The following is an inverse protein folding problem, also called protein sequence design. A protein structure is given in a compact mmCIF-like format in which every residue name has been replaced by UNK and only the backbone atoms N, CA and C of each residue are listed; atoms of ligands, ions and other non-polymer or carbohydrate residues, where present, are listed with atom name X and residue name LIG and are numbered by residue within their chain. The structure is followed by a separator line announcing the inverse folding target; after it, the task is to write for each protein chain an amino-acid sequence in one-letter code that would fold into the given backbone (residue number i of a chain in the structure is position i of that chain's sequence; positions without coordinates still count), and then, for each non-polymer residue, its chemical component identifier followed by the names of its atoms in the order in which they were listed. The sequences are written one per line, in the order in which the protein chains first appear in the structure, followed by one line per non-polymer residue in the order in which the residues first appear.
data_IF_471701861483
#
_entry.id   IF_471701861483
#
_cell.length_a   1.000
_cell.length_b   1.000
_cell.length_c   1.000
_cell.angle_alpha   90.00
_cell.angle_beta   90.00
_cell.angle_gamma   90.00
#
_symmetry.space_group_name_H-M   'P 1'
#
loop_
_entity.id
_entity.type
_entity.pdbx_description
1 polymer ?
#
# COMPACT_ATOMS: atom_id res chain seq x y z
N UNK A 1 -20.80 -2.10 -15.79
CA UNK A 1 -19.81 -1.01 -16.05
C UNK A 1 -18.22 -1.37 -16.33
N UNK A 2 -17.52 -0.63 -16.95
CA UNK A 2 -16.01 -1.08 -17.05
C UNK A 2 -15.39 -1.43 -16.08
N UNK A 3 -14.59 -2.84 -15.98
CA UNK A 3 -13.68 -2.56 -14.67
C UNK A 3 -12.81 -1.32 -15.15
N UNK A 4 -12.19 -0.87 -13.68
CA UNK A 4 -11.32 -0.01 -13.65
C UNK A 4 -9.81 -0.81 -13.70
N UNK A 5 -9.01 0.53 -14.35
CA UNK A 5 -7.66 0.13 -14.77
C UNK A 5 -7.22 0.28 -13.58
N UNK A 6 -5.96 -0.63 -12.81
CA UNK A 6 -4.95 -0.39 -11.56
C UNK A 6 -3.92 -0.91 -11.86
N UNK A 7 -3.14 -0.34 -11.15
CA UNK A 7 -1.77 -0.21 -10.97
C UNK A 7 -1.63 -0.57 -9.33
N UNK A 8 -0.69 -1.82 -9.26
CA UNK A 8 -0.45 -2.38 -7.74
C UNK A 8 0.86 -2.32 -7.71
N UNK A 9 1.54 -1.28 -6.34
CA UNK A 9 2.75 -1.19 -6.03
C UNK A 9 2.88 -1.96 -4.31
N UNK A 10 3.48 -3.34 -3.86
CA UNK A 10 4.09 -3.64 -2.69
C UNK A 10 5.38 -3.50 -2.14
N UNK A 11 4.82 -3.14 -0.73
CA UNK A 11 6.09 -2.57 0.03
C UNK A 11 6.30 -4.35 0.75
N UNK A 12 7.44 -5.36 0.07
CA UNK A 12 7.71 -6.60 0.95
C UNK A 12 8.12 -6.23 2.72
N UNK A 13 8.92 -5.19 2.58
CA UNK A 13 9.27 -5.60 4.03
C UNK A 13 8.41 -5.09 4.68
N UNK A 14 7.44 -4.40 4.31
CA UNK A 14 6.63 -4.19 5.24
C UNK A 14 5.09 -4.66 5.27
N UNK A 15 4.96 -5.45 4.74
CA UNK A 15 4.06 -6.92 4.64
C UNK A 15 4.75 -8.01 5.32
N UNK A 16 6.12 -8.44 5.19
CA UNK A 16 6.95 -9.51 5.73
C UNK A 16 6.94 -9.13 7.43
N UNK A 17 7.35 -8.28 7.71
CA UNK A 17 7.65 -7.34 9.34
C UNK A 17 5.89 -7.93 9.86
N UNK A 18 5.26 -7.30 9.26
CA UNK A 18 3.49 -7.32 9.69
C UNK A 18 3.70 -8.96 10.04
N UNK A 19 3.43 -9.56 8.89
CA UNK A 19 2.88 -11.17 8.61
C UNK A 19 3.18 -11.49 9.79
N UNK A 20 4.43 -11.72 10.46
CA UNK A 20 5.38 -12.10 11.21
C UNK A 20 4.55 -12.14 12.50
N UNK A 21 4.12 -11.10 13.01
CA UNK A 21 3.83 -10.35 14.27
C UNK A 21 2.11 -10.85 14.42
N UNK A 22 1.44 -10.85 13.39
CA UNK A 22 -0.39 -11.26 12.97
C UNK A 22 -0.49 -12.85 13.40
N UNK A 23 0.53 -13.64 12.32
CA UNK A 23 0.22 -15.16 12.61
C UNK A 23 -0.51 -15.99 11.37
N UNK A 24 -0.38 -14.66 10.03
CA UNK A 24 -0.86 -15.18 9.31
C UNK A 24 -0.81 -14.70 7.51
N UNK A 25 -0.56 -15.33 6.97
CA UNK A 25 0.45 -14.01 5.68
C UNK A 25 -0.71 -14.93 4.11
N UNK A 26 -0.26 -13.71 3.57
CA UNK A 26 -1.24 -13.22 2.06
C UNK A 26 -0.24 -14.19 1.52
N UNK A 27 -0.87 -14.83 0.72
CA UNK A 27 -0.96 -16.17 -0.70
C UNK A 27 -0.76 -15.03 -1.60
N UNK A 28 0.46 -14.76 -2.59
CA UNK A 28 0.40 -13.65 -3.32
C UNK A 28 -0.39 -14.34 -5.00
N UNK A 29 -0.38 -15.21 -4.89
CA UNK A 29 -1.11 -15.95 -6.07
C UNK A 29 -2.80 -15.72 -6.20
N UNK A 30 -2.95 -16.07 -4.91
CA UNK A 30 -4.39 -15.78 -4.84
C UNK A 30 -4.88 -13.90 -4.54
N UNK A 31 -4.10 -13.31 -4.33
CA UNK A 31 -4.27 -11.72 -4.19
C UNK A 31 -4.06 -11.71 -5.59
N UNK A 32 -3.31 -11.73 -6.79
CA UNK A 32 -3.67 -11.66 -7.98
C UNK A 32 -4.61 -11.93 -8.62
N UNK A 33 -5.17 -13.74 -8.27
CA UNK A 33 -6.57 -13.95 -8.86
C UNK A 33 -7.76 -13.15 -8.52
N UNK A 34 -7.87 -12.87 -6.85
CA UNK A 34 -9.13 -11.88 -6.17
C UNK A 34 -9.04 -10.79 -7.29
N UNK A 35 -7.73 -10.24 -7.36
CA UNK A 35 -7.45 -8.41 -7.89
C UNK A 35 -7.83 -8.72 -9.07
N UNK A 36 -7.48 -9.47 -9.86
CA UNK A 36 -8.08 -9.79 -11.57
C UNK A 36 -9.59 -10.17 -11.96
N UNK A 37 -9.90 -10.97 -10.64
CA UNK A 37 -11.50 -10.95 -10.93
C UNK A 37 -12.20 -9.80 -10.56
N UNK A 38 -11.68 -8.80 -9.68
CA UNK A 38 -12.15 -7.03 -9.36
C UNK A 38 -12.00 -5.53 -10.41
N UNK A 39 -10.84 -6.00 -10.77
CA UNK A 39 -10.31 -4.63 -11.33
C UNK A 39 -9.78 -5.44 -13.07
N UNK A 40 -9.50 -4.60 -13.85
CA UNK A 40 -8.51 -4.54 -14.83
C UNK A 40 -7.03 -4.50 -14.27
N UNK A 41 -6.22 -5.51 -14.20
CA UNK A 41 -4.80 -5.30 -13.88
C UNK A 41 -3.96 -4.72 -14.83
N UNK A 42 -3.28 -3.09 -14.69
CA UNK A 42 -2.25 -3.38 -15.09
C UNK A 42 -0.77 -3.58 -15.08
N UNK A 43 -0.29 -3.65 -13.96
CA UNK A 43 1.04 -4.18 -13.73
C UNK A 43 0.75 -4.28 -12.14
N UNK A 44 1.19 -4.93 -11.26
CA UNK A 44 1.89 -5.47 -9.92
C UNK A 44 3.46 -5.23 -9.72
N UNK A 45 3.62 -4.43 -9.14
CA UNK A 45 5.52 -4.23 -8.63
C UNK A 45 5.43 -4.46 -7.26
N UNK A 46 6.22 -5.42 -7.31
CA UNK A 46 6.80 -6.31 -5.72
C UNK A 46 8.17 -5.69 -5.75
N UNK A 47 8.19 -4.85 -4.78
CA UNK A 47 9.83 -3.95 -4.18
C UNK A 47 9.71 -4.54 -3.25
N UNK A 48 11.18 -5.27 -3.18
CA UNK A 48 12.12 -6.03 -2.31
C UNK A 48 13.70 -5.53 -2.25
N UNK A 49 13.58 -5.67 -0.87
CA UNK A 49 15.78 -5.74 -0.46
C UNK A 49 16.38 -6.94 -0.39
N UNK A 50 17.62 -6.84 -1.59
CA UNK A 50 17.83 -7.79 -1.69
C UNK A 50 19.77 -7.88 -0.73
N UNK A 51 19.86 -9.01 0.29
CA UNK A 51 20.78 -9.17 1.04
C UNK A 51 22.03 -9.22 -0.20
N UNK A 52 23.05 -9.33 0.16
CA UNK A 52 24.40 -9.77 -0.72
C UNK A 52 24.75 -11.27 -0.55
N UNK A 53 25.44 -11.53 -0.96
CA UNK A 53 25.22 -13.45 -0.96
C UNK A 53 25.96 -14.03 0.04
N UNK A 54 26.75 -13.32 1.11
CA UNK A 54 26.98 -13.99 2.36
C UNK A 54 26.34 -13.96 3.65
N UNK A 55 25.03 -13.46 2.85
CA UNK A 55 24.22 -13.26 4.32
C UNK A 55 23.67 -14.32 4.46
N UNK A 56 23.03 -14.93 6.01
CA UNK A 56 22.38 -15.61 6.03
C UNK A 56 20.80 -15.70 5.61
N UNK A 57 19.95 -14.48 5.07
CA UNK A 57 18.87 -14.33 4.48
C UNK A 57 19.13 -14.90 3.17
N UNK A 58 20.18 -14.59 2.46
CA UNK A 58 19.91 -13.92 1.11
C UNK A 58 19.37 -15.39 0.14
N UNK A 59 19.81 -16.65 0.42
CA UNK A 59 18.99 -18.15 -0.13
C UNK A 59 17.38 -18.07 0.25
N UNK A 60 16.97 -17.55 1.43
CA UNK A 60 15.63 -17.56 1.49
C UNK A 60 14.71 -16.44 0.78
N UNK A 61 15.46 -15.46 0.99
CA UNK A 61 15.32 -14.13 -0.03
C UNK A 61 15.26 -14.49 -1.33
N UNK A 62 16.00 -14.75 -2.24
CA UNK A 62 16.02 -15.71 -3.40
C UNK A 62 15.00 -16.14 -3.64
N UNK A 63 14.78 -17.62 -2.80
CA UNK A 63 13.38 -18.63 -2.70
C UNK A 63 12.03 -17.67 -2.96
N UNK A 64 12.28 -16.22 -1.95
CA UNK A 64 10.72 -15.71 -1.41
C UNK A 64 10.60 -15.03 -3.22
N UNK A 65 12.12 -14.38 -4.07
CA UNK A 65 11.24 -13.91 -4.95
C UNK A 65 11.14 -14.12 -6.12
N UNK A 66 11.79 -15.76 -6.15
CA UNK A 66 10.91 -17.03 -7.46
C UNK A 66 9.45 -17.44 -7.27
N UNK A 67 9.28 -17.25 -6.06
CA UNK A 67 8.26 -17.39 -5.84
C UNK A 67 6.81 -16.15 -6.07
N UNK A 68 7.26 -15.19 -5.75
CA UNK A 68 6.57 -14.05 -5.88
C UNK A 68 6.47 -13.64 -7.69
N UNK A 69 7.53 -14.02 -8.26
CA UNK A 69 7.95 -13.58 -9.46
C UNK A 69 6.42 -14.18 -10.16
N UNK A 70 6.17 -15.33 -9.87
CA UNK A 70 5.07 -15.84 -11.07
C UNK A 70 3.85 -15.18 -10.23
N UNK A 71 3.54 -14.16 -10.02
CA UNK A 71 2.60 -13.49 -9.52
C UNK A 71 2.88 -12.05 -10.25
N UNK A 72 4.02 -11.40 -9.87
CA UNK A 72 4.14 -9.83 -9.97
C UNK A 72 5.96 -9.49 -10.39
N UNK A 73 5.85 -8.33 -11.04
CA UNK A 73 7.03 -7.99 -11.57
C UNK A 73 8.09 -7.46 -9.98
N UNK A 74 9.48 -7.49 -10.15
CA UNK A 74 10.06 -7.69 -8.86
C UNK A 74 10.88 -6.45 -9.14
N UNK A 75 10.95 -5.62 -8.56
CA UNK A 75 11.41 -4.05 -8.04
C UNK A 75 12.93 -4.77 -6.94
N UNK A 76 13.81 -5.03 -7.49
CA UNK A 76 15.00 -4.98 -6.65
C UNK A 76 15.89 -3.72 -6.04
N UNK A 77 16.00 -4.02 -4.59
CA UNK A 77 17.27 -2.53 -4.32
C UNK A 77 18.37 -3.96 -3.77
N UNK A 78 19.40 -3.34 -3.49
CA UNK A 78 20.25 -3.97 -2.98
C UNK A 78 20.42 -3.40 -1.41
N UNK A 79 20.77 -4.50 0.00
CA UNK A 79 20.71 -3.92 1.07
C UNK A 79 22.10 -3.47 0.82
N UNK A 80 22.40 -2.22 1.78
CA UNK A 80 23.01 -1.64 2.62
C UNK A 80 23.75 -2.29 4.03
N UNK A 81 25.36 -2.79 3.88
CA UNK A 81 25.92 -2.71 5.20
C UNK A 81 26.91 -1.61 5.26
N UNK A 82 26.60 -1.36 6.90
CA UNK A 82 27.32 -0.22 7.07
C UNK A 82 27.92 -0.73 8.15
N UNK A 83 29.30 -0.55 8.65
CA UNK A 83 29.66 -0.88 9.91
C UNK A 83 30.29 0.32 10.57
N UNK A 84 29.11 -0.13 11.82
CA UNK A 84 29.05 0.75 13.27
C UNK A 84 30.65 0.66 14.24
N UNK A 85 31.12 1.59 13.89
CA UNK A 85 32.19 1.95 15.00
C UNK A 85 31.73 1.91 16.88
N UNK A 86 30.54 2.05 16.71
CA UNK A 86 30.00 2.18 18.03
C UNK A 86 29.24 1.06 18.78
N UNK A 87 28.79 0.12 18.02
CA UNK A 87 27.85 -1.19 18.00
C UNK A 87 29.04 -2.30 17.29
N UNK A 88 30.03 -2.15 17.12
CA UNK A 88 31.63 -2.51 16.39
C UNK A 88 30.80 -3.83 15.49
N UNK A 89 29.98 -3.98 14.89
CA UNK A 89 29.23 -4.54 13.83
C UNK A 89 28.89 -3.65 12.91
N UNK A 90 28.60 -4.69 11.55
CA UNK A 90 27.62 -4.37 10.91
C UNK A 90 26.38 -4.26 10.89
N UNK A 91 26.17 -2.97 10.49
CA UNK A 91 24.16 -2.31 10.28
C UNK A 91 23.88 -2.83 8.91
N UNK A 92 22.56 -3.64 8.77
CA UNK A 92 21.64 -3.72 7.53
C UNK A 92 21.23 -2.90 7.34
N UNK A 93 20.89 -2.18 6.10
CA UNK A 93 19.74 -0.52 6.40
C UNK A 93 19.15 -1.30 4.89
N UNK A 94 17.65 -1.23 4.57
CA UNK A 94 16.88 -1.30 3.46
C UNK A 94 15.83 -0.93 3.52
N UNK A 95 15.08 -0.08 3.06
CA UNK A 95 13.91 0.37 2.77
C UNK A 95 13.56 0.42 0.90
N UNK A 96 12.24 0.34 0.84
CA UNK A 96 11.97 0.34 -0.60
C UNK A 96 11.59 1.70 -0.60
N UNK A 97 10.96 2.52 0.12
CA UNK A 97 9.95 3.57 0.18
C UNK A 97 9.81 4.38 -1.18
N UNK A 98 11.42 5.11 -0.59
CA UNK A 98 11.46 6.21 -1.79
C UNK A 98 11.44 5.56 -3.73
N UNK A 99 12.27 4.30 -3.61
CA UNK A 99 12.12 3.81 -4.97
C UNK A 99 10.30 3.24 -5.71
N UNK A 100 9.57 3.11 -4.25
CA UNK A 100 8.32 2.91 -4.58
C UNK A 100 7.70 3.98 -4.76
N UNK A 101 7.78 4.91 -3.82
CA UNK A 101 6.87 6.13 -4.36
C UNK A 101 7.38 6.69 -5.52
N UNK A 102 8.55 6.59 -6.01
CA UNK A 102 9.20 6.99 -7.42
C UNK A 102 8.26 6.65 -8.52
N UNK A 103 8.14 5.09 -8.24
CA UNK A 103 7.37 3.97 -9.26
C UNK A 103 6.17 4.52 -9.44
N UNK A 104 5.31 4.70 -8.45
CA UNK A 104 4.20 5.10 -8.17
C UNK A 104 4.23 6.49 -9.48
N UNK A 105 4.69 7.68 -8.71
CA UNK A 105 4.91 8.69 -9.57
C UNK A 105 4.59 8.99 -11.27
N UNK A 106 6.03 7.61 -11.41
CA UNK A 106 5.69 7.18 -12.87
C UNK A 106 4.49 6.30 -13.67
N UNK A 107 3.84 6.30 -12.97
CA UNK A 107 2.76 5.12 -13.49
C UNK A 107 1.58 5.73 -13.33
N UNK A 108 0.70 6.12 -12.12
CA UNK A 108 -0.27 6.51 -11.43
C UNK A 108 -1.14 7.10 -12.48
N UNK A 109 -0.63 8.08 -13.54
CA UNK A 109 -1.50 8.68 -14.50
C UNK A 109 -2.12 7.83 -15.44
N UNK A 110 -1.45 6.61 -15.63
CA UNK A 110 -1.99 5.51 -16.89
C UNK A 110 -3.00 4.73 -16.37
N UNK A 111 -3.17 5.22 -14.89
CA UNK A 111 -4.15 4.04 -14.34
C UNK A 111 -5.55 5.18 -13.94
N UNK A 112 -6.34 4.14 -13.87
CA UNK A 112 -8.10 4.51 -13.36
C UNK A 112 -7.71 4.93 -11.72
N UNK A 113 -7.07 4.11 -11.28
CA UNK A 113 -6.60 3.88 -9.23
C UNK A 113 -5.08 3.28 -9.15
N UNK A 114 -4.51 3.85 -7.77
CA UNK A 114 -3.09 2.93 -7.51
C UNK A 114 -3.70 2.24 -6.25
N UNK A 115 -3.47 1.18 -6.36
CA UNK A 115 -3.60 0.30 -5.17
C UNK A 115 -1.40 0.64 -4.12
N UNK A 116 -1.76 0.75 -3.12
CA UNK A 116 0.21 0.97 -2.20
C UNK A 116 -0.83 -0.38 -1.29
N UNK A 117 0.49 -1.02 -0.89
CA UNK A 117 0.04 -2.42 -0.10
C UNK A 117 1.28 -2.20 0.77
N UNK A 118 0.92 -0.82 1.65
CA UNK A 118 1.67 -0.71 2.36
C UNK A 118 0.85 -0.53 4.13
N UNK A 119 1.70 -0.14 5.46
CA UNK A 119 0.71 0.40 6.14
C UNK A 119 1.52 1.72 6.66
N UNK A 120 2.74 1.51 5.91
CA UNK A 120 3.47 3.08 6.49
C UNK A 120 3.01 4.53 6.21
N UNK A 121 3.04 5.54 7.65
CA UNK A 121 2.73 6.67 6.97
C UNK A 121 3.56 7.33 6.28
N UNK A 122 4.49 7.14 6.08
CA UNK A 122 5.86 8.01 5.27
C UNK A 122 4.94 7.81 3.50
N UNK A 123 4.04 7.29 3.48
CA UNK A 123 3.34 7.53 1.71
C UNK A 123 2.59 8.54 1.78
N UNK A 124 1.99 9.52 3.07
CA UNK A 124 1.32 10.27 2.97
C UNK A 124 1.43 11.41 2.00
N UNK A 125 2.63 11.85 1.90
CA UNK A 125 3.44 12.67 1.01
C UNK A 125 3.09 12.19 -0.47
N UNK A 126 2.89 10.69 -0.68
CA UNK A 126 2.85 10.50 -2.05
C UNK A 126 1.11 10.44 -2.53
N UNK A 127 0.46 10.15 -1.53
CA UNK A 127 -1.13 10.04 -1.74
C UNK A 127 -1.41 11.62 -1.78
N UNK A 128 -0.81 12.16 -1.32
CA UNK A 128 -1.35 13.91 -1.00
C UNK A 128 -0.81 14.55 -2.30
N UNK A 129 0.41 14.57 -3.27
CA UNK A 129 0.68 14.63 -4.19
C UNK A 129 -0.33 13.54 -5.27
N UNK A 130 -0.28 12.22 -5.85
CA UNK A 130 -1.22 11.91 -6.57
C UNK A 130 -2.95 12.07 -6.01
N UNK A 131 -3.65 12.76 -5.35
CA UNK A 131 -4.78 12.61 -5.31
C UNK A 131 -5.02 14.77 -5.69
N UNK A 132 -4.24 15.44 -5.59
CA UNK A 132 -3.54 16.67 -6.15
C UNK A 132 -3.95 16.76 -7.27
N UNK A 133 -3.96 15.24 -8.38
CA UNK A 133 -3.60 15.46 -9.51
C UNK A 133 -5.40 14.08 -9.62
N UNK A 134 -6.12 14.46 -8.88
CA UNK A 134 -7.43 13.64 -9.10
C UNK A 134 -6.82 12.31 -9.64
N UNK A 135 -5.97 11.18 -8.95
CA UNK A 135 -6.01 10.32 -9.09
C UNK A 135 -6.32 9.49 -7.69
N UNK A 136 -6.83 8.31 -7.52
CA UNK A 136 -7.16 7.97 -6.10
C UNK A 136 -5.94 7.07 -5.94
N UNK A 137 -5.38 7.17 -5.20
CA UNK A 137 -4.23 6.08 -4.00
C UNK A 137 -5.40 5.24 -3.30
N UNK A 138 -4.90 4.12 -2.89
CA UNK A 138 -5.51 3.16 -2.32
C UNK A 138 -4.79 2.43 -1.00
N UNK A 139 -5.00 2.64 -0.13
CA UNK A 139 -4.06 1.89 1.15
C UNK A 139 -4.16 0.17 1.29
N UNK A 140 -3.52 -0.95 1.51
CA UNK A 140 -3.48 -1.91 1.60
C UNK A 140 -2.92 -2.31 2.45
N UNK A 141 -3.47 -2.97 3.68
CA UNK A 141 -2.28 -3.40 4.97
C UNK A 141 -3.06 -4.16 5.80
N UNK A 142 -2.70 -5.01 6.42
CA UNK A 142 -3.18 -5.41 7.73
C UNK A 142 -3.58 -4.29 9.06
N UNK A 143 -5.16 -4.70 9.49
CA UNK A 143 -5.45 -3.87 10.34
C UNK A 143 -4.44 -3.24 11.75
N UNK A 144 -3.61 -4.29 12.04
CA UNK A 144 -2.81 -4.12 12.91
C UNK A 144 -1.34 -3.40 12.19
N UNK A 145 -1.38 -3.15 11.18
CA UNK A 145 -0.15 -2.40 10.82
C UNK A 145 -0.31 -1.06 10.38
N UNK A 146 -1.34 -0.91 9.99
CA UNK A 146 -1.85 0.54 9.31
C UNK A 146 -2.04 2.01 10.05
N UNK A 147 -0.95 3.11 9.78
CA UNK A 147 -1.10 3.52 10.83
C UNK A 147 -2.04 4.43 10.57
N UNK A 148 -2.55 5.28 11.60
CA UNK A 148 -4.00 5.69 11.77
C UNK A 148 -4.13 7.03 10.70
N UNK A 149 -3.31 7.79 10.34
CA UNK A 149 -3.42 9.07 9.32
C UNK A 149 -3.59 7.97 8.24
N UNK A 150 -3.49 6.97 7.67
CA UNK A 150 -3.46 6.01 6.29
C UNK A 150 -5.47 6.11 6.62
N UNK A 151 -5.73 5.59 7.51
CA UNK A 151 -7.61 5.36 7.94
C UNK A 151 -8.09 6.38 7.24
N UNK A 152 -8.10 7.36 7.77
CA UNK A 152 -9.02 8.91 7.19
C UNK A 152 -8.33 8.85 6.01
N UNK A 153 -7.59 8.18 4.88
CA UNK A 153 -7.59 8.13 3.30
C UNK A 153 -8.58 7.00 3.04
N UNK A 154 -8.49 6.80 1.68
CA UNK A 154 -9.16 5.59 0.96
C UNK A 154 -8.20 4.42 1.44
N UNK A 155 -8.69 3.59 1.81
CA UNK A 155 -7.71 2.09 2.27
C UNK A 155 -8.66 1.05 2.53
N UNK A 156 -7.98 -0.39 2.51
CA UNK A 156 -8.75 -1.20 2.37
C UNK A 156 -7.84 -2.46 3.24
N UNK A 157 -8.45 -3.36 4.73
CA UNK A 157 -7.83 -4.53 5.42
C UNK A 157 -7.55 -5.34 4.73
N UNK A 158 -6.60 -6.19 5.10
CA UNK A 158 -6.50 -7.98 4.62
C UNK A 158 -7.63 -8.22 4.74
N UNK A 159 -8.07 -8.24 6.13
CA UNK A 159 -8.95 -9.07 7.22
C UNK A 159 -10.62 -9.04 6.18
N UNK A 160 -10.03 -8.16 5.58
CA UNK A 160 -11.91 -8.17 4.94
C UNK A 160 -11.92 -9.24 3.55
N UNK A 161 -10.83 -9.56 3.20
CA UNK A 161 -10.61 -10.57 1.87
C UNK A 161 -9.93 -11.94 2.55
N UNK A 162 -9.62 -11.99 3.94
CA UNK A 162 -8.37 -12.79 4.42
C UNK A 162 -8.74 -14.29 3.95
N UNK A 163 -10.25 -15.03 3.95
CA UNK A 163 -10.30 -16.10 3.80
C UNK A 163 -10.25 -16.48 2.36
N UNK A 164 -9.92 -15.33 1.15
CA UNK A 164 -9.65 -15.45 -0.37
C UNK A 164 -8.14 -15.32 -0.52
N UNK A 165 -7.70 -14.87 0.19
CA UNK A 165 -6.03 -14.78 0.50
C UNK A 165 -5.09 -15.12 1.43
N UNK A 166 -5.49 -16.11 2.21
CA UNK A 166 -4.74 -16.55 3.27
C UNK A 166 -3.73 -17.91 2.76
N UNK A 167 -2.70 -17.52 3.17
CA UNK A 167 -1.58 -18.71 2.73
C UNK A 167 -1.82 -20.09 3.19
N UNK A 168 -1.56 -20.95 2.95
CA UNK A 168 -1.84 -22.39 3.34
C UNK A 168 -3.13 -23.00 3.57
N UNK A 169 -4.01 -22.01 3.20
CA UNK A 169 -5.73 -22.69 3.34
C UNK A 169 -5.91 -23.05 1.71
N UNK A 170 -6.90 -24.47 1.48
CA UNK A 170 -6.54 -25.02 0.46
C UNK A 170 -8.05 -24.77 -0.18
N UNK A 171 -8.82 -24.46 0.71
CA UNK A 171 -10.33 -23.91 0.22
C UNK A 171 -9.99 -22.72 -1.19
N UNK A 172 -10.58 -23.24 -2.11
CA UNK A 172 -10.75 -22.15 -3.46
C UNK A 172 -12.28 -21.50 -3.05
N UNK A 173 -12.72 -20.50 -2.31
CA UNK A 173 -13.70 -19.80 -2.17
C UNK A 173 -14.02 -19.20 -3.18
N UNK A 174 -15.78 -19.51 -3.63
CA UNK A 174 -15.92 -18.03 -4.61
C UNK A 174 -15.45 -16.99 -4.53
N UNK A 175 -14.76 -16.46 -5.56
CA UNK A 175 -13.68 -15.41 -5.29
C UNK A 175 -14.74 -14.03 -5.60
N UNK A 176 -16.68 -14.14 -5.68
CA UNK A 176 -17.21 -13.25 -6.65
C UNK A 176 -16.95 -12.40 -5.70
N UNK A 177 -17.86 -12.90 -4.44
CA UNK A 177 -18.15 -12.01 -3.08
C UNK A 177 -16.67 -11.11 -2.83
N UNK A 178 -15.47 -11.46 -2.78
CA UNK A 178 -14.47 -10.91 -2.56
C UNK A 178 -14.05 -9.99 -3.52
N UNK A 179 -14.37 -10.38 -4.67
CA UNK A 179 -13.94 -9.29 -5.69
C UNK A 179 -15.31 -8.33 -5.96
N UNK A 180 -16.42 -8.87 -5.56
CA UNK A 180 -17.68 -7.63 -5.73
C UNK A 180 -17.14 -6.03 -4.70
N UNK A 181 -16.65 -7.29 -3.07
CA UNK A 181 -16.17 -5.64 -2.45
C UNK A 181 -14.66 -5.03 -2.48
N UNK A 182 -13.98 -5.78 -3.47
CA UNK A 182 -12.85 -4.85 -3.28
C UNK A 182 -13.20 -4.36 -4.74
N UNK A 183 -14.25 -4.54 -5.63
CA UNK A 183 -14.36 -3.41 -6.87
C UNK A 183 -15.00 -2.21 -6.11
N UNK A 184 -16.02 -2.52 -5.33
CA UNK A 184 -17.14 -1.55 -4.79
C UNK A 184 -16.01 -0.29 -4.01
N UNK A 185 -14.66 -0.95 -3.13
CA UNK A 185 -13.89 -0.12 -2.68
C UNK A 185 -12.80 1.04 -3.68
N UNK A 186 -12.56 0.32 -4.88
CA UNK A 186 -11.61 0.73 -5.68
C UNK A 186 -12.79 1.65 -6.59
N UNK A 187 -14.23 1.70 -6.77
CA UNK A 187 -15.25 2.31 -7.76
C UNK A 187 -15.69 3.59 -6.96
N UNK A 188 -16.06 3.40 -5.77
CA UNK A 188 -15.90 4.56 -4.39
C UNK A 188 -14.37 5.65 -4.44
N UNK A 189 -13.01 5.14 -4.59
CA UNK A 189 -12.04 5.83 -4.62
C UNK A 189 -12.31 6.55 -6.04
N UNK A 190 -12.48 5.95 -6.69
CA UNK A 190 -12.40 6.78 -8.38
C UNK A 190 -13.56 7.80 -8.30
N UNK A 191 -14.83 7.68 -7.88
CA UNK A 191 -15.90 8.23 -8.14
C UNK A 191 -15.29 9.54 -6.95
N UNK A 192 -15.04 9.50 -6.23
CA UNK A 192 -14.93 10.73 -5.02
C UNK A 192 -13.48 11.42 -5.88
N UNK A 193 -12.72 10.90 -6.30
CA UNK A 193 -11.72 11.59 -7.09
C UNK A 193 -12.07 12.43 -8.22
N UNK A 194 -12.90 11.36 -9.01
CA UNK A 194 -13.78 12.27 -9.98
C UNK A 194 -14.52 13.76 -9.75
N UNK A 195 -15.23 13.37 -8.50
CA UNK A 195 -16.04 14.60 -7.81
C UNK A 195 -15.07 15.86 -7.46
N UNK A 196 -14.45 15.91 -7.07
CA UNK A 196 -13.23 17.08 -6.11
C UNK A 196 -13.04 17.77 -7.28
N UNK A 197 -13.35 17.81 -8.96
CA UNK A 197 -12.81 18.77 -9.70
C UNK A 197 -13.09 20.09 -10.05
N UNK A 198 -14.16 20.71 -9.46
CA UNK A 198 -14.73 21.81 -8.96
C UNK A 198 -13.62 22.68 -8.64
N UNK A 199 -13.50 23.59 -8.82
CA UNK A 199 -12.12 24.69 -8.35
C UNK A 199 -13.22 25.90 -7.13
N UNK A 200 -14.32 25.81 -7.28
CA UNK A 200 -15.20 26.52 -6.62
C UNK A 200 -15.14 25.52 -4.76
N UNK A 201 -15.44 24.58 -4.69
CA UNK A 201 -15.49 23.84 -3.58
C UNK A 201 -14.80 24.03 -2.32
N UNK A 202 -13.30 23.95 -2.76
CA UNK A 202 -11.88 24.02 -2.35
C UNK A 202 -11.62 25.28 -1.24
N UNK A 203 -12.10 26.34 -1.74
CA UNK A 203 -12.35 28.04 -1.05
C UNK A 203 -13.16 27.80 0.03
N UNK A 204 -14.34 27.03 0.09
CA UNK A 204 -15.60 26.94 0.95
C UNK A 204 -14.73 26.20 2.72
N UNK A 205 -14.81 24.58 2.07
CA UNK A 205 -14.32 23.64 2.97
C UNK A 205 -12.72 23.94 4.22
N UNK A 206 -11.64 24.78 3.14
CA UNK A 206 -10.72 24.76 3.66
C UNK A 206 -10.77 25.59 4.45
N UNK A 207 -11.78 27.12 4.51
CA UNK A 207 -12.31 28.24 4.93
C UNK A 207 -12.55 27.75 6.11
N UNK A 208 -13.80 26.73 6.16
CA UNK A 208 -14.74 26.35 7.47
C UNK A 208 -14.04 25.23 8.37
N UNK A 209 -13.00 24.22 7.64
CA UNK A 209 -11.89 23.58 8.39
C UNK A 209 -10.97 24.56 9.29
N UNK A 210 -10.57 25.26 9.00
CA UNK A 210 -9.55 26.46 9.72
C UNK A 210 -10.09 27.25 10.80
N UNK A 211 -11.12 28.00 10.57
CA UNK A 211 -12.13 28.10 11.54
C UNK A 211 -12.39 27.30 12.63
N UNK A 212 -13.08 26.16 12.27
CA UNK A 212 -13.11 24.78 13.76
C UNK A 212 -11.86 24.81 14.25
N UNK A 213 -11.16 24.73 13.57
CA UNK A 213 -9.53 24.71 14.58
C UNK A 213 -9.61 25.97 15.41
N UNK A 214 -9.39 26.85 14.98
CA UNK A 214 -9.25 28.34 16.07
C UNK A 214 -9.88 28.40 16.98
N UNK A 215 -11.31 28.21 16.54
CA UNK A 215 -12.31 28.27 17.87
C UNK A 215 -12.12 27.53 18.68
N UNK A 216 -12.02 26.12 18.91
CA UNK A 216 -11.38 24.83 19.35
C UNK A 216 -9.93 25.36 20.58
N UNK A 217 -8.86 25.95 19.94
CA UNK A 217 -7.60 26.18 20.36
C UNK A 217 -7.43 27.28 21.56
N UNK A 218 -8.77 28.38 21.84
CA UNK A 218 -8.70 29.56 22.40
C UNK A 218 -9.24 29.13 24.29
N UNK A 219 -9.41 28.07 24.43
CA UNK A 219 -10.11 28.29 26.09
C UNK A 219 -9.37 26.96 26.59
N UNK A 220 -8.01 27.08 26.87
CA UNK A 220 -8.19 26.68 28.80
C UNK A 220 -7.20 27.96 29.12
N UNK A 221 -7.47 28.46 30.36
CA UNK A 221 -6.61 29.62 31.21
C UNK A 221 -5.91 28.52 31.60
N UNK A 222 -4.28 28.69 32.15
CA UNK A 222 -3.63 28.33 33.30
C UNK A 222 -4.09 29.08 34.49
N UNK A 223 -4.61 27.75 35.47
CA UNK A 223 -4.35 27.90 36.41
C UNK A 223 -4.24 26.01 37.63
#
# INVERSE_FOLDING_TARGET
MKKPHIGVFIDAGNLYHTSARIGWRIDFIKLKNLLSHACDLSFINYHIVVPREDDSNYAKTLTHIQKASMAFTICQKPMKYIWSDEEKREIKKGDVDVDLAVDVVKNFENVDATIVVSGDSDYLALEKYVAERGKPLIFVSYKKNMAWELRLKNHMFFELIKEYVEYGVTTNPDLSAGATLTRLIVAKAVTESSTSQTPVDKAENSIIQDKKIYEKTTILPYA
#
